data_IF_752380356837
#
_entry.id   IF_752380356837
#
_cell.length_a   1.000
_cell.length_b   1.000
_cell.length_c   1.000
_cell.angle_alpha   90.00
_cell.angle_beta   90.00
_cell.angle_gamma   90.00
#
_symmetry.space_group_name_H-M   'P 1'
#
loop_
_entity.id
_entity.type
_entity.pdbx_description
1 polymer ?
#
# COMPACT_ATOMS: atom_id res chain seq x y z
N UNK A 1 -5.68 -17.82 23.56
CA UNK A 1 -6.77 -17.42 22.73
C UNK A 1 -6.58 -16.21 21.83
N UNK A 2 -5.96 -16.11 20.81
CA UNK A 2 -6.22 -15.37 19.86
C UNK A 2 -7.75 -14.75 19.31
N UNK A 3 -7.86 -13.63 20.06
CA UNK A 3 -9.27 -13.34 19.60
C UNK A 3 -9.52 -13.38 18.19
N UNK A 4 -10.29 -14.38 17.81
CA UNK A 4 -10.84 -14.18 16.88
C UNK A 4 -11.51 -12.69 15.92
N UNK A 5 -11.97 -12.00 17.08
CA UNK A 5 -12.72 -10.73 16.00
C UNK A 5 -11.66 -10.26 15.66
N UNK A 6 -10.29 -10.41 16.23
CA UNK A 6 -9.45 -9.08 15.49
C UNK A 6 -8.60 -9.38 14.44
N UNK A 7 -9.03 -10.45 14.17
CA UNK A 7 -8.24 -10.86 12.21
C UNK A 7 -9.37 -10.25 11.23
N UNK A 8 -10.87 -9.95 12.25
CA UNK A 8 -11.74 -9.35 10.95
C UNK A 8 -12.01 -8.23 10.85
N UNK A 9 -10.93 -6.97 11.72
CA UNK A 9 -11.11 -5.86 11.85
C UNK A 9 -9.96 -5.38 12.27
N UNK A 10 -9.85 -4.43 11.07
CA UNK A 10 -8.27 -3.63 10.58
C UNK A 10 -8.21 -2.43 12.05
N UNK A 11 -7.12 -1.62 12.23
CA UNK A 11 -7.35 -0.34 13.35
C UNK A 11 -6.33 0.18 12.58
N UNK A 12 -6.24 1.67 12.38
CA UNK A 12 -5.43 2.68 11.64
C UNK A 12 -5.60 3.91 12.92
N UNK A 13 -4.31 4.27 13.50
CA UNK A 13 -4.58 5.40 14.69
C UNK A 13 -3.44 6.14 14.33
N UNK A 14 -4.34 7.42 14.01
CA UNK A 14 -3.09 8.87 13.90
C UNK A 14 -3.46 9.46 15.18
N UNK A 15 -1.99 10.08 15.44
CA UNK A 15 -2.14 10.86 16.44
C UNK A 15 -2.19 12.64 15.74
N UNK A 16 -2.65 13.41 16.01
CA UNK A 16 -2.67 14.94 16.15
C UNK A 16 -2.33 15.40 16.97
N UNK A 17 -0.67 16.36 16.93
CA UNK A 17 -0.02 16.66 18.09
C UNK A 17 0.07 18.18 18.15
N UNK A 18 0.13 18.79 18.93
CA UNK A 18 -0.39 20.09 19.08
C UNK A 18 1.04 21.04 18.18
N UNK A 19 2.04 20.30 18.33
CA UNK A 19 3.21 20.96 17.16
C UNK A 19 3.92 20.13 16.16
N UNK A 20 3.22 18.88 15.80
CA UNK A 20 3.23 18.23 14.39
C UNK A 20 4.44 17.05 14.64
N UNK A 21 5.13 17.06 16.33
CA UNK A 21 6.09 15.94 16.63
C UNK A 21 5.86 14.49 16.20
N UNK A 22 5.31 14.17 15.59
CA UNK A 22 5.26 12.51 15.28
C UNK A 22 6.53 11.33 15.78
N UNK A 23 6.35 10.71 16.55
CA UNK A 23 7.51 9.40 16.35
C UNK A 23 6.95 8.44 16.00
N UNK A 24 7.10 8.06 14.29
CA UNK A 24 6.56 7.06 13.57
C UNK A 24 5.42 6.87 13.90
N UNK A 25 4.25 7.70 13.93
CA UNK A 25 3.00 7.90 13.11
C UNK A 25 1.96 7.54 13.98
N UNK A 26 2.02 7.11 15.49
CA UNK A 26 1.13 6.30 16.27
C UNK A 26 1.38 7.12 17.97
N UNK A 27 2.26 7.92 18.02
CA UNK A 27 2.94 9.17 19.10
C UNK A 27 3.17 9.95 19.67
N UNK A 28 2.78 10.87 20.01
CA UNK A 28 2.87 12.52 20.58
C UNK A 28 4.59 12.39 21.22
N UNK A 29 5.14 13.07 20.30
CA UNK A 29 6.52 13.08 21.33
C UNK A 29 6.81 14.68 21.84
N UNK A 30 7.03 15.18 23.36
CA UNK A 30 7.67 16.70 23.90
C UNK A 30 5.88 17.13 24.23
N UNK A 31 5.20 16.67 24.41
CA UNK A 31 3.56 17.36 25.29
C UNK A 31 4.03 17.91 26.59
N UNK A 32 3.69 19.29 26.76
CA UNK A 32 3.77 19.83 27.74
C UNK A 32 2.18 19.90 28.80
N UNK A 33 2.54 20.28 30.44
CA UNK A 33 1.25 19.68 31.00
C UNK A 33 0.68 21.26 30.43
N UNK A 34 -0.81 20.44 30.17
CA UNK A 34 -2.09 21.82 29.41
C UNK A 34 -2.51 21.43 27.94
N UNK A 35 -1.26 20.74 27.73
CA UNK A 35 -1.90 20.76 25.88
C UNK A 35 -2.35 19.26 25.69
N UNK A 36 -3.26 19.56 24.75
CA UNK A 36 -4.55 18.61 24.58
C UNK A 36 -3.47 17.76 23.35
N UNK A 37 -3.67 15.89 22.67
CA UNK A 37 -3.29 15.48 22.17
C UNK A 37 -5.22 14.55 21.27
N UNK A 38 -5.15 14.90 19.82
CA UNK A 38 -6.30 13.86 19.47
C UNK A 38 -5.47 13.01 18.74
N UNK A 39 -6.72 11.83 18.78
CA UNK A 39 -6.49 11.17 17.74
C UNK A 39 -7.28 10.39 16.72
N UNK A 40 -7.06 10.44 16.11
CA UNK A 40 -8.07 9.86 14.62
C UNK A 40 -8.00 8.47 14.52
N UNK A 41 -8.88 7.38 14.97
CA UNK A 41 -9.12 6.15 15.10
C UNK A 41 -10.23 5.46 13.77
N UNK A 42 -9.60 4.93 12.98
CA UNK A 42 -10.19 4.42 11.81
C UNK A 42 -10.40 2.78 11.98
N UNK A 43 -11.49 2.10 11.82
CA UNK A 43 -12.07 0.82 12.36
C UNK A 43 -12.52 0.55 10.91
N UNK A 44 -12.02 -0.27 10.14
CA UNK A 44 -12.53 -1.02 9.24
C UNK A 44 -12.69 -2.52 9.33
N UNK A 45 -13.89 -2.64 9.07
CA UNK A 45 -14.42 -4.36 8.58
C UNK A 45 -13.91 -4.84 7.17
N UNK A 46 -13.11 -6.31 7.39
CA UNK A 46 -13.11 -6.37 6.18
C UNK A 46 -13.60 -7.78 5.74
N UNK A 47 -14.30 -8.60 6.75
CA UNK A 47 -14.89 -9.77 6.79
C UNK A 47 -16.28 -9.98 8.18
N UNK A 48 -17.28 -10.49 7.84
CA UNK A 48 -17.95 -10.89 8.91
C UNK A 48 -17.89 -12.22 10.06
N UNK A 49 -17.97 -12.07 10.81
CA UNK A 49 -18.40 -13.52 11.59
C UNK A 49 -18.66 -14.83 11.01
N UNK A 50 -18.27 -16.19 11.07
CA UNK A 50 -18.65 -17.42 10.38
C UNK A 50 -20.06 -17.84 10.13
N UNK A 51 -20.93 -17.39 11.46
CA UNK A 51 -22.18 -17.22 11.35
C UNK A 51 -23.66 -16.62 10.56
N UNK A 52 -22.91 -15.55 9.72
CA UNK A 52 -23.35 -14.73 8.69
C UNK A 52 -23.98 -13.48 9.65
N UNK A 53 -23.97 -13.68 11.02
CA UNK A 53 -25.11 -12.90 12.03
C UNK A 53 -24.73 -11.42 12.02
N UNK A 54 -25.41 -10.99 12.17
CA UNK A 54 -25.38 -9.32 12.89
C UNK A 54 -24.41 -9.57 14.31
N UNK A 55 -23.52 -8.79 14.66
CA UNK A 55 -22.80 -8.82 15.78
C UNK A 55 -22.12 -7.52 16.29
N UNK A 56 -21.89 -7.23 17.25
CA UNK A 56 -21.50 -5.94 17.83
C UNK A 56 -20.11 -6.55 19.06
N UNK A 57 -19.20 -5.59 18.24
CA UNK A 57 -17.92 -5.76 18.61
C UNK A 57 -17.08 -4.44 19.40
N UNK A 58 -16.59 -4.50 20.30
CA UNK A 58 -16.08 -3.46 21.34
C UNK A 58 -15.13 -3.32 21.49
N UNK A 59 -14.26 -2.31 20.96
CA UNK A 59 -12.98 -1.75 20.72
C UNK A 59 -12.73 -0.69 22.11
N UNK A 60 -12.02 -1.45 22.95
CA UNK A 60 -11.49 -0.77 24.24
C UNK A 60 -10.03 -0.03 23.39
N UNK A 61 -10.24 1.67 23.81
CA UNK A 61 -9.04 2.10 23.52
C UNK A 61 -8.36 2.84 24.69
N UNK A 62 -7.27 2.47 25.56
CA UNK A 62 -6.64 2.56 26.48
C UNK A 62 -5.50 3.91 26.06
N UNK A 63 -5.03 5.14 26.57
CA UNK A 63 -3.94 5.64 26.68
C UNK A 63 -3.03 4.87 27.23
N UNK A 64 -1.76 4.66 26.96
CA UNK A 64 -0.54 3.80 27.52
C UNK A 64 -0.06 5.08 28.47
N UNK A 65 0.01 4.80 30.03
CA UNK A 65 0.04 5.58 30.91
C UNK A 65 -1.03 6.29 31.63
N UNK A 66 -2.09 5.98 31.36
CA UNK A 66 -3.75 6.39 31.93
C UNK A 66 -4.28 5.47 32.18
N UNK A 67 -5.27 5.55 33.36
CA UNK A 67 -6.60 4.86 33.92
C UNK A 67 -7.56 4.86 33.14
N UNK A 68 -7.45 6.10 32.58
CA UNK A 68 -9.00 6.17 31.69
C UNK A 68 -9.15 5.57 30.29
N UNK A 69 -10.33 5.19 29.53
CA UNK A 69 -10.08 4.03 28.57
C UNK A 69 -11.37 4.77 27.67
N UNK A 70 -11.68 4.79 26.52
CA UNK A 70 -12.80 4.94 25.92
C UNK A 70 -13.64 3.64 24.91
N UNK A 71 -14.59 3.59 24.87
CA UNK A 71 -15.35 2.54 24.33
C UNK A 71 -15.81 2.53 23.46
N UNK A 72 -15.31 2.24 22.07
CA UNK A 72 -16.34 2.17 20.24
C UNK A 72 -17.04 0.89 20.62
N UNK A 73 -18.31 1.56 19.96
CA UNK A 73 -18.66 0.21 19.86
C UNK A 73 -19.08 -0.32 18.65
N UNK A 74 -19.40 -1.01 17.84
CA UNK A 74 -18.88 -1.68 16.31
C UNK A 74 -20.31 -2.92 16.12
N UNK A 75 -21.14 -2.30 15.38
CA UNK A 75 -22.39 -2.82 15.57
C UNK A 75 -22.10 -3.22 13.45
N UNK A 76 -21.79 -4.81 13.60
CA UNK A 76 -21.55 -5.53 12.36
C UNK A 76 -23.07 -5.74 11.64
N UNK A 77 -23.16 -5.43 10.90
CA UNK A 77 -24.44 -5.61 9.64
C UNK A 77 -24.06 -6.78 8.75
N UNK A 78 -24.18 -7.92 9.04
CA UNK A 78 -24.10 -9.21 8.05
C UNK A 78 -25.15 -9.51 8.02
N UNK A 79 -25.91 -9.69 8.49
CA UNK A 79 -27.44 -10.33 8.33
C UNK A 79 -28.17 -9.72 7.52
N UNK A 80 -29.08 -10.44 6.44
CA UNK A 80 -30.41 -9.38 5.82
C UNK A 80 -31.45 -9.67 6.28
N UNK A 81 -31.85 -9.07 6.30
CA UNK A 81 -33.43 -8.73 7.06
C UNK A 81 -34.26 -9.33 5.75
N UNK A 82 -35.31 -10.34 5.67
CA UNK A 82 -35.89 -11.01 4.88
C UNK A 82 -37.63 -10.86 5.04
N UNK A 83 -38.42 -10.51 4.31
CA UNK A 83 -39.97 -10.56 4.70
C UNK A 83 -40.70 -11.73 4.97
N UNK A 84 -41.51 -11.92 5.53
CA UNK A 84 -42.05 -13.07 6.56
C UNK A 84 -42.71 -14.05 4.71
N UNK A 85 -42.49 -13.85 3.67
CA UNK A 85 -43.20 -14.68 2.97
C UNK A 85 -41.96 -15.19 2.25
N UNK A 86 -40.53 -15.51 2.87
CA UNK A 86 -39.41 -16.15 2.23
C UNK A 86 -39.05 -16.11 0.96
N UNK A 87 -38.31 -14.59 1.23
CA UNK A 87 -37.18 -14.45 0.36
C UNK A 87 -35.97 -14.12 0.99
N UNK A 88 -35.38 -14.92 1.76
CA UNK A 88 -34.43 -14.53 2.21
C UNK A 88 -33.01 -15.43 0.99
N UNK A 89 -32.34 -14.58 -0.24
CA UNK A 89 -31.66 -15.37 -1.40
C UNK A 89 -30.38 -15.89 -0.47
N UNK A 90 -30.41 -16.88 0.62
CA UNK A 90 -29.54 -17.74 0.55
C UNK A 90 -30.81 -19.42 1.34
N UNK A 91 -30.54 -20.10 0.37
CA UNK A 91 -31.32 -21.45 0.41
C UNK A 91 -30.21 -22.27 0.01
N UNK A 92 -29.73 -23.17 0.66
CA UNK A 92 -29.27 -24.47 0.74
C UNK A 92 -30.17 -25.51 0.14
N UNK A 93 -30.66 -25.26 -1.41
CA UNK A 93 -30.86 -26.73 -1.96
C UNK A 93 -31.26 -26.19 -3.57
N UNK A 94 -29.94 -26.72 -4.07
CA UNK A 94 -29.76 -25.95 -5.51
C UNK A 94 -30.91 -26.69 -6.13
N UNK A 95 -31.78 -26.68 -7.52
CA UNK A 95 -31.14 -25.48 -7.90
C UNK A 95 -32.61 -25.06 -8.52
N UNK A 96 -32.55 -23.57 -8.49
CA UNK A 96 -33.10 -22.52 -9.52
C UNK A 96 -34.97 -22.68 -9.15
N UNK A 97 -35.46 -22.74 -7.60
CA UNK A 97 -36.76 -22.43 -7.47
C UNK A 97 -37.14 -21.02 -7.45
N UNK A 98 -36.82 -19.90 -8.07
CA UNK A 98 -38.06 -19.37 -8.73
C UNK A 98 -38.13 -18.96 -10.08
N UNK A 99 -39.29 -19.50 -11.15
CA UNK A 99 -39.72 -18.71 -12.02
C UNK A 99 -39.98 -17.32 -11.91
N UNK A 100 -39.51 -16.42 -12.68
CA UNK A 100 -40.00 -15.20 -12.84
C UNK A 100 -40.49 -15.31 -14.10
N UNK A 101 -41.92 -15.85 -13.93
CA UNK A 101 -43.14 -15.45 -14.55
C UNK A 101 -44.21 -14.98 -13.66
N UNK A 102 -43.96 -13.41 -13.95
CA UNK A 102 -45.03 -12.83 -13.57
C UNK A 102 -45.95 -12.84 -15.41
N UNK A 103 -47.31 -13.40 -15.29
CA UNK A 103 -48.11 -12.96 -16.28
C UNK A 103 -48.66 -11.30 -16.20
N UNK A 104 -47.95 -10.25 -16.72
CA UNK A 104 -48.70 -9.07 -17.31
C UNK A 104 -48.48 -9.00 -18.38
N UNK A 105 -49.43 -9.48 -19.01
CA UNK A 105 -50.21 -8.94 -20.72
C UNK A 105 -48.81 -8.90 -21.79
N UNK A 106 -48.44 -9.42 -22.53
CA UNK A 106 -48.47 -9.16 -23.83
C UNK A 106 -47.35 -10.02 -24.66
N UNK A 107 -47.24 -10.59 -25.49
CA UNK A 107 -46.02 -10.93 -26.67
C UNK A 107 -44.73 -10.94 -26.29
N UNK A 108 -44.56 -13.00 -26.40
CA UNK A 108 -44.17 -13.45 -27.66
C UNK A 108 -43.67 -14.40 -27.27
N UNK A 109 -43.82 -15.84 -27.82
CA UNK A 109 -42.84 -16.96 -27.89
C UNK A 109 -41.66 -16.34 -28.61
N UNK A 110 -40.99 -17.24 -28.21
CA UNK A 110 -39.36 -17.50 -28.78
C UNK A 110 -38.45 -16.07 -28.96
N UNK A 111 -37.90 -16.05 -27.70
CA UNK A 111 -36.50 -15.60 -27.80
C UNK A 111 -35.95 -16.36 -27.41
N UNK A 112 -34.25 -16.73 -27.09
CA UNK A 112 -33.25 -17.66 -26.61
C UNK A 112 -32.86 -16.78 -25.68
N UNK A 113 -33.52 -16.22 -24.37
CA UNK A 113 -32.74 -15.79 -23.12
C UNK A 113 -31.95 -16.49 -22.76
N UNK A 114 -30.00 -15.97 -23.08
CA UNK A 114 -29.77 -16.86 -21.87
C UNK A 114 -29.51 -16.77 -20.73
N UNK A 115 -29.85 -17.81 -20.14
CA UNK A 115 -30.25 -17.60 -18.68
C UNK A 115 -28.91 -17.37 -17.93
N UNK A 116 -27.42 -17.37 -18.56
CA UNK A 116 -26.39 -16.91 -18.22
C UNK A 116 -25.68 -15.34 -18.12
N UNK A 117 -27.46 -14.60 -18.90
CA UNK A 117 -26.87 -12.80 -19.12
C UNK A 117 -26.43 -12.40 -18.33
N UNK A 118 -27.17 -12.45 -16.98
CA UNK A 118 -27.05 -11.62 -15.60
C UNK A 118 -25.37 -11.98 -14.92
N UNK A 119 -25.07 -13.33 -14.97
CA UNK A 119 -23.17 -13.33 -14.79
C UNK A 119 -22.47 -12.34 -15.62
N UNK A 120 -22.62 -12.39 -17.01
CA UNK A 120 -21.63 -11.58 -17.85
C UNK A 120 -21.73 -9.96 -17.07
N UNK A 121 -20.36 -9.31 -17.26
CA UNK A 121 -20.25 -7.93 -17.36
C UNK A 121 -20.62 -7.27 -18.33
N UNK A 122 -20.84 -5.70 -18.62
CA UNK A 122 -21.26 -5.31 -19.58
C UNK A 122 -19.84 -5.17 -20.65
N UNK A 123 -20.29 -5.97 -21.74
CA UNK A 123 -19.29 -6.02 -23.34
C UNK A 123 -18.18 -6.78 -23.02
N UNK A 124 -18.24 -8.10 -22.09
CA UNK A 124 -18.16 -9.44 -21.90
C UNK A 124 -18.49 -10.28 -22.09
N UNK A 125 -18.14 -11.24 -22.85
CA UNK A 125 -19.41 -12.44 -23.45
C UNK A 125 -19.45 -13.68 -22.71
N UNK A 126 -18.02 -14.15 -20.95
CA UNK A 126 -17.58 -14.89 -20.58
C UNK A 126 -18.20 -14.73 -19.13
N UNK A 127 -19.15 -15.68 -19.14
CA UNK A 127 -19.71 -16.35 -17.64
C UNK A 127 -18.99 -16.38 -16.47
N UNK A 128 -19.07 -14.96 -15.79
CA UNK A 128 -18.37 -15.19 -14.32
C UNK A 128 -16.50 -14.94 -14.46
N UNK A 129 -16.35 -14.50 -15.38
CA UNK A 129 -14.52 -14.32 -15.66
C UNK A 129 -14.00 -15.51 -16.08
N UNK A 130 -15.03 -16.61 -16.38
CA UNK A 130 -14.13 -18.12 -16.55
C UNK A 130 -14.02 -18.39 -14.86
N UNK A 131 -14.26 -17.91 -14.18
CA UNK A 131 -13.40 -18.48 -12.64
C UNK A 131 -14.52 -18.81 -11.61
N UNK A 132 -15.60 -18.81 -12.41
CA UNK A 132 -16.70 -19.55 -11.12
C UNK A 132 -17.64 -20.01 -12.28
N UNK A 133 -18.74 -20.52 -11.54
CA UNK A 133 -19.99 -21.21 -12.28
C UNK A 133 -21.30 -19.80 -12.09
N UNK A 134 -22.35 -20.00 -13.08
CA UNK A 134 -23.06 -18.99 -12.75
C UNK A 134 -24.33 -20.05 -12.67
N UNK A 135 -25.02 -19.55 -11.42
CA UNK A 135 -25.86 -20.80 -10.34
C UNK A 135 -27.32 -19.35 -10.36
N UNK A 136 -28.37 -19.56 -11.47
CA UNK A 136 -29.73 -19.12 -10.63
C UNK A 136 -28.89 -17.64 -11.03
N UNK A 137 -28.39 -17.09 -12.17
CA UNK A 137 -27.54 -15.72 -12.52
C UNK A 137 -27.10 -14.96 -11.69
N UNK A 138 -26.50 -15.73 -10.92
CA UNK A 138 -25.29 -15.18 -9.72
C UNK A 138 -24.27 -15.85 -10.11
N UNK A 139 -23.21 -15.38 -10.01
CA UNK A 139 -21.85 -15.98 -9.69
C UNK A 139 -21.24 -16.46 -8.29
N UNK A 140 -21.15 -17.55 -8.43
CA UNK A 140 -20.40 -18.86 -7.52
C UNK A 140 -18.74 -19.06 -7.92
N UNK A 141 -18.19 -18.02 -7.00
CA UNK A 141 -16.41 -18.13 -7.54
C UNK A 141 -15.92 -19.21 -7.43
N UNK A 142 -14.98 -19.64 -7.91
CA UNK A 142 -14.06 -21.02 -7.53
C UNK A 142 -13.09 -20.99 -6.22
N UNK A 143 -12.99 -21.55 -5.68
CA UNK A 143 -11.99 -21.51 -4.77
C UNK A 143 -10.30 -22.20 -5.31
N UNK A 144 -9.56 -20.89 -5.18
CA UNK A 144 -8.00 -21.31 -5.68
C UNK A 144 -7.54 -21.75 -4.45
N UNK A 145 -6.20 -22.23 -4.83
CA UNK A 145 -5.05 -22.72 -3.83
C UNK A 145 -4.37 -21.82 -3.55
N UNK A 146 -4.07 -20.31 -4.44
CA UNK A 146 -3.35 -19.03 -4.21
C UNK A 146 -4.02 -18.03 -3.33
N UNK A 147 -5.45 -17.92 -3.37
CA UNK A 147 -6.39 -17.06 -2.87
C UNK A 147 -7.39 -16.94 -3.21
N UNK A 148 -8.71 -15.98 -2.84
CA UNK A 148 -9.78 -16.07 -2.70
C UNK A 148 -9.91 -15.08 -4.11
N UNK A 149 -10.82 -15.86 -4.68
CA UNK A 149 -11.64 -15.41 -6.16
C UNK A 149 -12.84 -14.67 -5.67
N UNK A 150 -12.98 -13.06 -5.63
CA UNK A 150 -14.25 -12.73 -5.67
C UNK A 150 -14.76 -11.04 -6.56
N UNK A 151 -16.31 -10.83 -6.25
CA UNK A 151 -16.67 -9.75 -7.18
C UNK A 151 -17.88 -10.83 -7.79
N UNK A 152 -18.67 -9.56 -8.04
CA UNK A 152 -20.02 -9.46 -8.53
C UNK A 152 -19.92 -11.15 -9.96
N UNK A 153 -18.73 -10.97 -10.75
CA UNK A 153 -19.00 -11.83 -11.69
C UNK A 153 -17.43 -12.50 -11.40
N UNK A 154 -17.02 -12.63 -10.21
CA UNK A 154 -15.42 -13.46 -10.00
C UNK A 154 -14.23 -12.69 -10.80
N UNK A 155 -14.37 -11.73 -10.94
CA UNK A 155 -13.05 -10.73 -11.51
C UNK A 155 -12.51 -9.88 -10.60
N UNK A 156 -12.51 -10.16 -9.61
CA UNK A 156 -11.03 -9.84 -8.63
C UNK A 156 -10.79 -11.30 -7.91
N UNK A 157 -9.33 -11.12 -7.26
CA UNK A 157 -8.97 -11.75 -6.52
C UNK A 157 -7.81 -11.20 -5.79
N UNK A 158 -7.20 -11.81 -4.52
CA UNK A 158 -5.98 -11.39 -3.72
C UNK A 158 -5.01 -11.82 -3.47
N UNK A 159 -4.48 -12.35 -4.92
CA UNK A 159 -3.82 -13.10 -5.25
C UNK A 159 -2.60 -12.31 -6.23
N UNK A 160 -3.17 -11.89 -7.47
CA UNK A 160 -3.00 -11.51 -9.05
C UNK A 160 -2.56 -9.79 -8.47
N UNK A 161 -1.75 -9.29 -7.41
CA UNK A 161 -1.12 -8.04 -7.10
C UNK A 161 0.64 -8.23 -7.12
N UNK A 162 1.42 -7.12 -7.79
CA UNK A 162 2.68 -7.23 -8.13
C UNK A 162 3.42 -8.12 -6.76
N UNK A 163 4.26 -8.80 -7.07
CA UNK A 163 5.42 -9.48 -6.46
C UNK A 163 6.88 -8.72 -5.82
N UNK A 164 7.23 -8.71 -4.67
CA UNK A 164 8.34 -7.92 -5.00
C UNK A 164 9.30 -8.98 -3.58
N UNK A 165 10.30 -9.83 -4.25
CA UNK A 165 11.48 -10.81 -3.51
C UNK A 165 10.25 -11.65 -3.40
N UNK A 166 9.34 -12.45 -4.14
CA UNK A 166 8.62 -13.90 -4.05
C UNK A 166 7.15 -13.25 -2.89
N UNK A 167 7.41 -12.07 -2.27
CA UNK A 167 5.98 -11.47 -1.35
C UNK A 167 5.39 -10.98 -2.34
N UNK A 168 3.95 -11.63 -2.06
CA UNK A 168 2.77 -10.83 -2.69
C UNK A 168 2.94 -8.75 -1.74
N UNK A 169 2.68 -7.94 -2.75
CA UNK A 169 2.89 -6.63 -2.28
C UNK A 169 4.21 -6.78 -1.51
N UNK A 170 5.52 -7.60 -1.50
CA UNK A 170 6.41 -7.46 -1.04
C UNK A 170 6.04 -7.49 0.54
N UNK A 171 5.10 -8.03 1.15
CA UNK A 171 4.61 -8.51 2.39
C UNK A 171 4.14 -7.23 3.44
N UNK A 172 3.92 -5.76 2.27
CA UNK A 172 4.13 -4.77 3.12
C UNK A 172 2.69 -3.98 2.65
N UNK A 173 2.06 -4.82 1.90
CA UNK A 173 0.64 -4.33 1.45
C UNK A 173 -0.57 -5.28 1.47
N UNK A 174 -1.99 -5.11 0.82
CA UNK A 174 -3.02 -5.86 0.79
C UNK A 174 -3.26 -5.53 -0.82
N UNK A 175 -3.23 -6.84 -1.08
CA UNK A 175 -3.59 -6.93 -2.41
C UNK A 175 -5.15 -6.48 -2.98
N UNK A 176 -5.82 -5.53 -3.71
CA UNK A 176 -7.17 -5.04 -3.47
C UNK A 176 -6.98 -4.75 -5.28
N UNK A 177 -8.19 -5.95 -6.11
CA UNK A 177 -8.18 -5.23 -7.60
C UNK A 177 -7.42 -5.75 -8.15
N UNK A 178 -5.93 -6.20 -8.11
CA UNK A 178 -4.92 -6.46 -9.13
C UNK A 178 -3.73 -5.00 -8.06
N UNK A 179 -4.32 -4.89 -7.55
CA UNK A 179 -3.40 -3.22 -6.97
C UNK A 179 -2.60 -3.09 -5.72
N UNK A 180 -1.82 -3.26 -5.07
CA UNK A 180 -1.09 -2.92 -3.93
C UNK A 180 -1.62 -1.86 -2.92
N UNK A 181 -2.32 -1.83 -2.02
CA UNK A 181 -2.48 -0.85 -1.22
C UNK A 181 -1.44 -0.95 0.14
N UNK A 182 -0.38 -0.08 -0.10
CA UNK A 182 0.72 0.20 0.56
C UNK A 182 0.61 0.49 2.23
N UNK A 183 1.20 -0.03 3.20
CA UNK A 183 1.40 -0.08 4.51
C UNK A 183 2.42 1.70 4.67
N UNK A 184 1.65 2.09 5.69
CA UNK A 184 2.68 3.47 6.38
C UNK A 184 4.34 3.30 6.27
N UNK A 185 5.05 4.12 5.80
CA UNK A 185 6.58 3.36 5.54
C UNK A 185 6.75 2.89 4.25
N UNK A 186 5.69 2.11 3.11
CA UNK A 186 6.31 1.83 2.00
C UNK A 186 5.41 2.19 0.93
N UNK A 187 6.38 2.22 -0.17
CA UNK A 187 5.54 2.89 -1.67
C UNK A 187 5.77 2.02 -2.71
N UNK A 188 5.67 2.49 -3.58
CA UNK A 188 5.17 1.46 -5.08
C UNK A 188 4.72 0.65 -5.30
N UNK A 189 4.38 0.27 -6.49
CA UNK A 189 3.49 -1.03 -7.26
C UNK A 189 3.48 -1.97 -6.37
N UNK A 190 4.69 -2.54 -5.95
CA UNK A 190 4.73 -3.88 -5.42
C UNK A 190 4.56 -3.28 -3.75
N UNK A 191 4.98 -2.09 -2.93
CA UNK A 191 4.85 -1.89 -1.84
C UNK A 191 6.66 -2.41 -1.02
N UNK A 192 7.77 -2.65 -2.21
CA UNK A 192 9.00 -3.13 -1.63
C UNK A 192 9.71 -2.27 -1.48
N UNK A 193 9.10 -0.45 -1.67
CA UNK A 193 9.91 1.00 -1.32
C UNK A 193 9.44 1.09 -0.35
N UNK A 194 10.82 1.09 0.84
CA UNK A 194 10.76 1.77 2.09
C UNK A 194 10.34 3.76 1.86
N UNK A 195 9.84 3.93 2.68
CA UNK A 195 9.62 5.97 2.29
C UNK A 195 10.64 6.07 3.19
N UNK A 196 11.16 5.58 4.61
CA UNK A 196 11.88 6.25 5.43
C UNK A 196 13.28 6.02 4.82
N UNK A 197 14.20 7.46 5.04
CA UNK A 197 15.76 7.52 4.32
C UNK A 197 16.71 7.04 5.20
N UNK A 198 16.46 6.56 6.48
CA UNK A 198 17.38 5.87 7.36
C UNK A 198 18.37 4.88 6.54
N UNK A 199 17.88 4.15 5.37
CA UNK A 199 19.29 3.17 5.28
C UNK A 199 20.03 3.74 4.30
N UNK A 200 19.89 5.04 4.29
CA UNK A 200 20.50 5.43 3.08
C UNK A 200 21.32 7.14 3.86
N UNK A 201 21.32 6.51 5.00
CA UNK A 201 22.05 8.10 6.21
C UNK A 201 23.91 7.07 6.33
N UNK A 202 24.46 7.97 6.36
CA UNK A 202 25.73 7.65 6.73
C UNK A 202 26.52 8.41 7.79
N UNK A 203 27.58 7.12 8.23
CA UNK A 203 27.71 7.73 9.06
C UNK A 203 27.99 9.24 9.62
N UNK A 204 28.39 9.94 8.77
CA UNK A 204 28.69 11.71 8.92
C UNK A 204 26.76 12.24 8.93
N UNK A 205 26.18 10.98 8.93
CA UNK A 205 24.76 11.91 9.31
C UNK A 205 23.87 12.27 8.04
N UNK A 206 24.92 12.45 7.15
CA UNK A 206 24.35 12.77 5.60
C UNK A 206 23.60 11.78 4.78
N UNK A 207 22.30 11.86 3.99
CA UNK A 207 21.38 11.10 3.30
C UNK A 207 22.76 10.62 1.78
N UNK A 208 23.09 9.87 1.54
CA UNK A 208 24.04 9.67 0.40
C UNK A 208 25.21 10.39 0.40
N UNK A 209 26.11 10.58 1.44
CA UNK A 209 27.26 11.35 1.36
C UNK A 209 26.87 12.80 1.20
N UNK A 210 25.83 13.17 0.91
CA UNK A 210 25.42 14.73 0.17
C UNK A 210 25.76 14.20 -1.42
N UNK A 211 25.81 13.19 -1.57
CA UNK A 211 26.36 12.94 -3.05
C UNK A 211 25.61 12.39 -4.43
N UNK A 212 24.29 11.83 -4.05
CA UNK A 212 23.52 10.83 -4.19
C UNK A 212 21.43 11.25 -3.93
N UNK A 213 20.79 10.33 -4.21
CA UNK A 213 19.47 10.42 -3.88
C UNK A 213 19.14 8.92 -3.14
N UNK A 214 18.43 8.89 -2.25
CA UNK A 214 18.09 7.75 -1.67
C UNK A 214 16.57 7.27 -2.36
N UNK A 215 16.76 6.24 -2.84
CA UNK A 215 15.66 5.43 -3.83
C UNK A 215 15.57 4.45 -3.13
N UNK A 216 14.54 3.71 -2.49
CA UNK A 216 13.75 2.51 -2.09
C UNK A 216 15.21 2.02 -0.95
N UNK A 217 15.44 2.78 0.02
CA UNK A 217 16.41 2.25 1.08
C UNK A 217 17.75 2.16 0.49
N UNK A 218 18.23 2.49 -0.97
CA UNK A 218 19.45 2.32 -1.73
C UNK A 218 20.26 4.04 -2.03
N UNK A 219 21.13 3.90 -1.77
CA UNK A 219 21.94 5.09 -2.54
C UNK A 219 22.07 5.25 -4.05
N UNK A 220 21.54 5.99 -4.71
CA UNK A 220 22.38 6.11 -6.32
C UNK A 220 22.53 7.70 -6.45
N UNK A 221 23.97 7.07 -6.71
CA UNK A 221 24.84 8.56 -6.82
C UNK A 221 24.77 9.36 -8.05
N UNK A 222 24.55 10.90 -7.97
CA UNK A 222 24.38 11.90 -8.79
C UNK A 222 25.68 12.02 -9.67
N UNK A 223 26.39 11.43 -9.26
CA UNK A 223 28.04 10.91 -10.54
C UNK A 223 28.83 10.13 -10.43
N UNK A 224 28.86 9.62 -11.40
CA UNK A 224 29.60 8.21 -11.87
C UNK A 224 30.58 8.27 -11.22
N UNK A 225 31.28 9.17 -10.79
CA UNK A 225 33.02 9.19 -10.09
C UNK A 225 32.72 8.61 -8.33
N UNK A 226 31.49 8.38 -7.93
CA UNK A 226 31.15 8.53 -6.41
C UNK A 226 30.44 7.32 -6.56
N UNK A 227 31.03 6.31 -5.19
CA UNK A 227 30.61 4.73 -5.25
C UNK A 227 30.99 4.56 -3.86
N UNK A 228 30.45 3.57 -3.42
CA UNK A 228 30.09 3.08 -2.26
C UNK A 228 28.54 2.95 -1.85
N UNK A 229 28.09 2.29 -0.88
CA UNK A 229 26.78 2.41 -0.50
C UNK A 229 26.54 3.35 0.28
N UNK A 230 26.86 4.17 0.25
CA UNK A 230 26.43 6.09 0.55
C UNK A 230 26.74 7.37 -0.02
N UNK A 231 27.35 6.35 -1.42
CA UNK A 231 27.90 7.20 -2.33
C UNK A 231 29.95 8.35 -1.58
N UNK A 232 30.20 7.37 -0.90
CA UNK A 232 31.37 8.08 -0.03
C UNK A 232 32.65 8.38 -0.87
N UNK A 233 32.89 7.47 -1.33
CA UNK A 233 33.62 7.10 -1.79
C UNK A 233 33.96 7.74 -3.56
N UNK A 234 34.80 8.96 -3.69
CA UNK A 234 35.23 9.46 -5.07
C UNK A 234 36.57 9.35 -5.43
N UNK A 235 37.31 8.47 -6.55
CA UNK A 235 38.78 8.30 -6.99
C UNK A 235 38.82 9.00 -7.34
N UNK A 236 38.46 10.70 -7.73
CA UNK A 236 38.68 11.82 -9.17
C UNK A 236 38.91 12.56 -7.94
N UNK A 237 38.04 12.72 -7.08
CA UNK A 237 38.24 13.81 -6.08
C UNK A 237 39.62 14.10 -5.22
N UNK A 238 39.98 12.87 -5.00
CA UNK A 238 41.33 12.59 -4.21
C UNK A 238 42.59 13.34 -4.91
N UNK A 239 42.52 13.09 -6.54
CA UNK A 239 43.38 13.52 -7.47
C UNK A 239 43.35 15.22 -6.95
N UNK A 240 42.22 15.80 -7.27
CA UNK A 240 42.11 16.98 -7.34
C UNK A 240 42.37 17.34 -5.96
N UNK A 241 42.50 17.19 -4.52
CA UNK A 241 43.06 16.91 -3.34
C UNK A 241 44.64 17.05 -3.41
N UNK A 242 45.31 16.49 -4.51
CA UNK A 242 46.26 16.73 -4.59
C UNK A 242 47.12 17.80 -5.34
N UNK A 243 45.74 18.35 -6.55
CA UNK A 243 46.03 19.45 -7.21
C UNK A 243 45.84 20.69 -6.73
N UNK A 244 44.87 20.64 -5.93
CA UNK A 244 44.38 22.02 -5.03
C UNK A 244 45.20 22.25 -3.72
N UNK A 245 46.17 20.97 -3.27
CA UNK A 245 46.82 21.58 -1.99
C UNK A 245 48.04 22.39 -2.64
N UNK A 246 48.25 22.49 -3.67
CA UNK A 246 49.85 23.18 -4.09
C UNK A 246 49.63 25.09 -4.50
N UNK A 247 48.11 25.49 -4.80
CA UNK A 247 48.25 26.81 -4.92
C UNK A 247 48.25 27.65 -4.32
N UNK A 248 49.52 27.68 -3.14
CA UNK A 248 49.80 29.03 -2.60
C UNK A 248 48.61 29.86 -2.65
N UNK A 249 47.65 30.18 -2.22
CA UNK A 249 46.88 31.56 -1.60
C UNK A 249 47.75 32.89 -1.70
N UNK A 250 48.89 33.33 -2.54
CA UNK A 250 49.57 34.27 -2.16
C UNK A 250 50.09 35.18 -3.25
N UNK A 251 49.27 36.08 -3.78
CA UNK A 251 49.49 37.58 -3.44
C UNK A 251 48.26 38.37 -4.07
N UNK A 252 47.74 39.07 -2.72
CA UNK A 252 46.99 40.11 -2.68
C UNK A 252 46.62 41.11 -4.42
N UNK A 253 46.02 41.03 -4.90
CA UNK A 253 44.93 42.27 -5.75
C UNK A 253 43.31 42.08 -5.74
N UNK A 254 42.85 43.41 -4.42
CA UNK A 254 41.78 43.73 -4.43
C UNK A 254 40.30 43.48 -5.67
N UNK A 255 39.87 43.28 -4.47
CA UNK A 255 38.30 43.44 -4.84
C UNK A 255 37.40 42.23 -6.03
N UNK A 256 35.77 41.79 -5.32
CA UNK A 256 34.84 41.18 -5.73
C UNK A 256 35.04 39.87 -6.24
N UNK A 257 34.36 39.38 -5.10
CA UNK A 257 32.69 38.11 -4.82
C UNK A 257 32.90 37.02 -5.77
N UNK A 258 33.28 36.52 -6.37
CA UNK A 258 33.72 35.46 -7.19
C UNK A 258 34.52 34.20 -7.13
N UNK A 259 34.98 33.37 -6.03
CA UNK A 259 35.46 32.34 -6.20
C UNK A 259 34.48 31.50 -6.24
N UNK A 260 33.99 31.66 -7.59
CA UNK A 260 32.80 30.37 -8.25
C UNK A 260 33.85 29.75 -9.19
N UNK A 261 34.78 28.74 -8.88
CA UNK A 261 35.20 27.97 -10.00
C UNK A 261 35.03 26.40 -9.48
N UNK A 262 33.85 26.04 -10.53
CA UNK A 262 33.42 25.31 -11.37
C UNK A 262 34.71 24.84 -12.23
N UNK A 263 35.32 23.46 -11.67
CA UNK A 263 36.14 23.11 -12.36
C UNK A 263 35.66 22.61 -13.66
N UNK A 264 35.79 23.93 -14.86
CA UNK A 264 35.79 22.92 -16.58
C UNK A 264 36.31 22.27 -16.60
N UNK A 265 35.67 21.20 -17.37
CA UNK A 265 36.25 20.07 -17.83
C UNK A 265 37.17 20.18 -18.94
N UNK A 266 38.65 19.60 -18.73
CA UNK A 266 39.19 19.82 -20.15
C UNK A 266 39.18 17.54 -20.19
N UNK A 267 38.09 17.47 -21.17
CA UNK A 267 37.58 16.22 -21.97
C UNK A 267 38.94 16.07 -22.87
N UNK A 268 40.21 15.77 -22.93
CA UNK A 268 40.76 15.36 -23.41
C UNK A 268 41.04 13.46 -23.98
N UNK A 269 40.84 13.58 -25.71
CA UNK A 269 40.48 11.57 -25.62
C UNK A 269 41.87 10.79 -24.78
N UNK A 270 41.94 10.05 -24.46
CA UNK A 270 42.99 9.19 -24.36
C UNK A 270 43.19 8.34 -25.25
N UNK A 271 44.06 8.99 -25.65
CA UNK A 271 44.64 8.12 -27.07
C UNK A 271 45.84 6.41 -25.96
N UNK A 272 45.43 5.14 -26.20
CA UNK A 272 45.58 3.79 -25.64
C UNK A 272 47.13 3.91 -26.10
N UNK A 273 48.08 3.68 -25.39
CA UNK A 273 49.65 3.71 -25.50
C UNK A 273 49.78 2.17 -24.60
N UNK A 274 49.76 0.96 -25.50
CA UNK A 274 49.89 -0.20 -24.95
C UNK A 274 51.21 0.27 -24.16
N UNK A 275 51.72 -0.88 -23.10
CA UNK A 275 52.58 -1.71 -22.73
C UNK A 275 52.27 -3.23 -22.31
#
# INVERSE_FOLDING_TARGET
>A
VEDLAVSRFWVSVSPICPQGSTRKDQSCSGVQPGQTVHFNITIGQHACSDDGKDNDVVVLVHPVGYNESTVVRVHSKCGCKCRPTGRCNEDVQSPCSSQELRPDHGHLKDLNIDPNRSCRADGWNVDCSSRGVCECGKCVCEQSRLGLIFGKYCEMDDFSCPYNRELLCGGHGVCVSGECVCQEGWTGESCGCPTSPTTCQSPDGFICSGQGKCVCGKCVCDDPQHSGEFCEGCRICQIKREICKNVDCSHSLKGAEHCNITCAQLVGPIEDLSA
#
